data_IF_457295965594
#
_entry.id   IF_457295965594
#
_cell.length_a   1.000
_cell.length_b   1.000
_cell.length_c   1.000
_cell.angle_alpha   90.00
_cell.angle_beta   90.00
_cell.angle_gamma   90.00
#
_symmetry.space_group_name_H-M   'P 1'
#
loop_
_entity.id
_entity.type
_entity.pdbx_description
1 polymer ?
#
# COMPACT_ATOMS: atom_id res chain seq x y z
N UNK A 1 14.76 34.17 4.19
CA UNK A 1 14.54 33.66 5.07
C UNK A 1 13.00 33.04 5.05
N UNK A 2 12.10 33.96 4.40
CA UNK A 2 10.56 33.22 4.55
C UNK A 2 10.12 32.30 3.96
N UNK A 3 10.99 32.52 2.29
CA UNK A 3 11.23 31.16 1.60
C UNK A 3 12.04 30.00 2.04
N UNK A 4 13.04 30.09 2.95
CA UNK A 4 13.67 28.71 3.50
C UNK A 4 12.69 28.00 4.39
N UNK A 5 11.89 29.19 5.10
CA UNK A 5 10.89 28.31 6.58
C UNK A 5 9.42 27.54 5.60
N UNK A 6 9.41 28.19 4.38
CA UNK A 6 8.55 27.42 3.79
C UNK A 6 8.94 26.00 2.94
N UNK A 7 9.98 26.20 2.55
CA UNK A 7 10.81 25.06 2.34
C UNK A 7 10.77 23.68 3.36
N UNK A 8 11.30 24.36 4.33
CA UNK A 8 11.69 23.07 5.72
C UNK A 8 10.15 22.85 6.14
N UNK A 9 9.21 23.46 6.38
CA UNK A 9 7.51 23.33 6.27
C UNK A 9 7.16 21.98 4.91
N UNK A 10 7.38 22.23 3.96
CA UNK A 10 7.24 21.25 2.13
C UNK A 10 7.84 19.77 2.79
N UNK A 11 8.99 19.98 3.51
CA UNK A 11 10.39 19.15 3.60
C UNK A 11 9.78 18.29 5.11
N UNK A 12 8.50 18.53 6.01
CA UNK A 12 8.04 18.10 6.92
C UNK A 12 8.67 18.31 8.55
N UNK A 13 9.86 19.28 8.12
CA UNK A 13 10.57 19.53 9.04
C UNK A 13 10.18 20.54 10.65
N UNK A 14 9.17 21.15 10.05
CA UNK A 14 8.19 21.98 10.33
C UNK A 14 6.86 22.09 10.21
N UNK A 15 6.03 22.45 11.47
CA UNK A 15 4.68 22.90 10.70
C UNK A 15 4.45 24.71 10.28
N UNK A 16 3.28 24.48 9.51
CA UNK A 16 3.38 25.32 8.81
C UNK A 16 3.52 26.55 9.76
N UNK A 17 4.56 27.80 9.19
CA UNK A 17 4.75 28.96 9.98
C UNK A 17 3.25 29.77 9.88
N UNK A 18 3.23 30.45 10.98
CA UNK A 18 2.12 31.30 12.00
C UNK A 18 3.11 32.59 12.39
N UNK A 19 2.42 33.67 10.81
CA UNK A 19 2.99 34.62 11.68
C UNK A 19 2.04 35.48 12.22
N UNK A 20 2.68 36.00 13.35
CA UNK A 20 1.42 37.43 14.15
C UNK A 20 1.38 38.49 13.59
N UNK A 21 0.23 39.39 13.49
CA UNK A 21 0.66 40.59 12.72
C UNK A 21 1.53 41.63 13.72
N UNK A 22 1.93 42.37 12.78
CA UNK A 22 3.48 42.97 13.21
C UNK A 22 2.75 44.02 13.77
N UNK A 23 3.16 44.26 15.19
CA UNK A 23 2.86 45.29 15.88
C UNK A 23 3.59 46.46 15.76
N UNK A 24 3.61 48.41 15.60
CA UNK A 24 4.15 49.33 15.21
C UNK A 24 4.85 49.86 16.72
N UNK A 25 5.88 49.81 16.67
CA UNK A 25 6.70 50.52 17.78
C UNK A 25 7.43 51.94 17.54
N UNK A 26 7.50 52.87 18.53
CA UNK A 26 8.23 54.04 17.81
C UNK A 26 9.53 54.12 17.10
N UNK A 27 10.20 53.30 16.67
CA UNK A 27 11.27 52.84 16.36
C UNK A 27 11.14 52.09 15.25
N UNK A 28 9.71 51.53 14.73
CA UNK A 28 9.45 50.24 13.96
C UNK A 28 8.84 49.67 13.56
N UNK A 29 8.59 48.76 13.50
CA UNK A 29 7.64 47.09 13.76
C UNK A 29 8.10 46.43 14.30
N UNK A 30 7.62 45.09 15.04
CA UNK A 30 7.81 44.33 15.59
C UNK A 30 6.74 42.84 15.15
N UNK A 31 7.97 41.84 14.87
CA UNK A 31 6.44 40.59 13.94
C UNK A 31 7.35 39.23 14.95
N UNK A 32 6.40 38.27 15.03
CA UNK A 32 7.08 37.25 15.74
C UNK A 32 6.30 36.18 14.78
N UNK A 33 6.60 35.37 14.46
CA UNK A 33 6.69 33.58 13.90
C UNK A 33 7.15 32.50 14.53
N UNK A 34 6.04 32.10 14.42
CA UNK A 34 6.09 30.39 15.38
C UNK A 34 5.91 29.00 14.99
N UNK A 35 6.61 28.27 14.64
CA UNK A 35 6.72 27.02 14.01
C UNK A 35 6.81 26.07 14.91
N UNK A 36 6.01 24.82 14.61
CA UNK A 36 6.56 23.22 15.60
C UNK A 36 7.17 22.27 14.99
N UNK A 37 8.63 21.78 15.85
CA UNK A 37 9.03 20.51 15.49
C UNK A 37 9.38 19.96 16.40
N UNK A 38 9.15 18.69 15.40
CA UNK A 38 9.18 17.73 16.59
C UNK A 38 8.29 17.93 18.15
N UNK A 39 7.06 18.52 18.18
CA UNK A 39 6.63 18.46 19.24
C UNK A 39 6.78 19.83 20.41
N UNK A 40 7.90 20.70 19.77
CA UNK A 40 8.39 21.73 20.47
C UNK A 40 7.95 23.12 19.84
N UNK A 41 7.71 24.18 20.48
CA UNK A 41 7.12 24.78 19.52
C UNK A 41 8.89 26.28 19.72
N UNK A 42 9.08 26.47 18.45
CA UNK A 42 9.94 27.36 17.98
C UNK A 42 9.69 28.78 17.80
N UNK A 43 10.05 29.96 18.36
CA UNK A 43 9.47 30.98 17.81
C UNK A 43 10.42 31.86 17.36
N UNK A 44 10.10 33.11 16.62
CA UNK A 44 11.61 33.57 15.98
C UNK A 44 10.58 35.52 15.87
N UNK A 45 11.24 36.00 16.91
CA UNK A 45 11.17 37.52 17.13
C UNK A 45 11.72 38.34 16.38
N UNK A 46 11.37 39.90 15.28
CA UNK A 46 12.26 40.67 14.95
C UNK A 46 11.83 41.90 14.43
N UNK A 47 12.60 42.78 14.68
CA UNK A 47 12.35 43.96 14.50
C UNK A 47 12.91 45.05 12.86
N UNK A 48 12.45 45.91 12.47
CA UNK A 48 12.69 46.37 11.41
C UNK A 48 11.87 47.96 10.99
N UNK A 49 12.32 48.66 10.66
CA UNK A 49 11.21 49.72 10.05
C UNK A 49 10.19 50.02 9.18
N UNK A 50 10.09 48.81 8.35
CA UNK A 50 9.20 48.26 7.75
C UNK A 50 8.43 46.82 8.24
N UNK A 51 7.22 46.48 8.02
CA UNK A 51 6.70 45.12 8.47
C UNK A 51 7.10 44.39 7.64
N UNK A 52 7.32 44.60 6.31
CA UNK A 52 8.26 43.09 5.61
C UNK A 52 9.58 43.00 6.40
N UNK A 53 10.35 43.92 6.79
CA UNK A 53 11.95 43.96 7.28
C UNK A 53 11.73 43.18 8.86
N UNK A 54 10.80 43.69 9.60
CA UNK A 54 10.89 43.12 10.62
C UNK A 54 9.90 41.32 10.77
N UNK A 55 9.21 41.20 9.52
CA UNK A 55 8.82 40.03 9.42
C UNK A 55 10.29 38.81 8.67
N UNK A 56 11.05 39.38 7.73
CA UNK A 56 12.07 38.94 7.09
C UNK A 56 13.24 38.34 8.50
N UNK A 57 13.79 39.62 9.24
CA UNK A 57 14.53 38.70 10.62
C UNK A 57 13.72 38.30 11.51
N UNK A 58 12.22 38.36 11.79
CA UNK A 58 11.92 37.26 12.94
C UNK A 58 11.69 35.77 12.04
N UNK A 59 11.50 35.71 10.75
CA UNK A 59 11.87 34.58 10.27
C UNK A 59 13.12 33.85 9.83
N UNK A 60 14.12 35.13 10.15
CA UNK A 60 16.19 34.59 9.98
C UNK A 60 16.24 34.12 11.53
N UNK A 61 15.79 34.64 12.21
CA UNK A 61 15.70 34.17 13.52
C UNK A 61 14.96 32.95 14.05
N UNK A 62 14.03 32.51 13.28
CA UNK A 62 13.19 30.73 13.85
C UNK A 62 14.13 29.96 12.81
N UNK A 63 14.67 30.63 11.73
CA UNK A 63 15.93 29.73 10.86
C UNK A 63 16.91 28.82 11.87
N UNK A 64 17.49 30.21 12.72
CA UNK A 64 18.79 29.97 13.83
C UNK A 64 18.60 28.65 14.57
N UNK A 65 17.24 29.38 15.16
CA UNK A 65 17.04 28.56 16.38
C UNK A 65 16.58 27.18 15.93
N UNK A 66 15.87 26.77 14.68
CA UNK A 66 15.70 25.57 13.82
C UNK A 66 17.00 24.71 13.85
N UNK A 67 18.07 25.63 13.34
CA UNK A 67 19.52 24.64 13.10
C UNK A 67 19.76 24.65 14.23
N UNK A 68 20.16 24.92 15.21
CA UNK A 68 20.54 24.78 16.43
C UNK A 68 19.59 23.30 16.43
N UNK A 69 18.12 23.99 16.59
CA UNK A 69 18.05 22.52 17.10
C UNK A 69 17.72 20.54 16.14
N UNK A 70 17.94 21.14 14.99
CA UNK A 70 18.59 19.60 13.94
C UNK A 70 20.29 19.73 14.61
N UNK A 71 21.11 20.59 14.91
CA UNK A 71 22.24 20.34 14.98
C UNK A 71 22.71 19.36 16.43
N UNK A 72 21.58 20.08 17.98
CA UNK A 72 21.66 19.44 18.90
C UNK A 72 21.25 18.11 19.15
N UNK A 73 20.38 17.61 18.41
CA UNK A 73 19.99 16.53 17.74
C UNK A 73 20.67 15.30 16.52
N UNK A 74 22.30 15.94 16.06
CA UNK A 74 23.27 15.38 15.23
C UNK A 74 24.14 14.70 16.79
N UNK A 75 23.77 15.55 17.34
CA UNK A 75 24.90 15.19 18.44
C UNK A 75 24.45 14.51 19.99
N UNK A 76 23.21 14.00 19.49
CA UNK A 76 22.54 13.11 20.17
C UNK A 76 22.62 11.79 19.66
N UNK A 77 24.21 11.41 19.64
CA UNK A 77 24.62 9.90 19.29
C UNK A 77 25.38 9.54 20.68
N UNK A 78 24.75 8.12 21.35
CA UNK A 78 25.34 7.43 22.30
C UNK A 78 26.80 7.62 22.35
N UNK A 79 27.49 8.18 23.62
CA UNK A 79 29.30 7.59 23.13
C UNK A 79 29.31 6.10 23.29
N UNK A 80 30.92 6.02 22.83
CA UNK A 80 31.26 4.24 22.65
C UNK A 80 31.94 3.77 24.11
N UNK A 81 30.96 2.95 24.25
CA UNK A 81 30.94 2.03 25.56
C UNK A 81 31.27 0.91 25.15
N UNK A 82 32.39 0.22 25.36
CA UNK A 82 32.82 -1.06 25.12
C UNK A 82 32.24 -2.44 25.60
N UNK A 83 32.34 -3.04 24.72
CA UNK A 83 31.17 -4.48 24.75
C UNK A 83 31.09 -5.34 26.21
N UNK A 84 30.03 -5.41 26.88
CA UNK A 84 29.97 -7.05 27.22
C UNK A 84 29.21 -7.05 26.16
N UNK A 85 29.09 -8.72 25.49
CA UNK A 85 28.11 -9.61 24.82
C UNK A 85 26.35 -9.60 25.20
N UNK A 86 25.74 -9.00 24.40
CA UNK A 86 24.20 -8.87 24.76
C UNK A 86 23.53 -8.90 23.26
N UNK A 87 22.92 -9.87 23.26
CA UNK A 87 22.29 -10.31 22.40
C UNK A 87 21.71 -9.43 21.20
N UNK A 88 21.46 -10.07 20.14
CA UNK A 88 21.26 -9.76 18.62
C UNK A 88 20.13 -8.53 18.46
N UNK A 89 20.27 -7.61 18.09
CA UNK A 89 19.11 -6.65 17.90
C UNK A 89 17.41 -7.32 17.21
N UNK A 90 16.29 -7.15 17.51
CA UNK A 90 15.19 -7.54 16.79
C UNK A 90 15.45 -6.97 15.67
N UNK A 91 14.67 -7.60 14.88
CA UNK A 91 14.62 -7.04 13.49
C UNK A 91 13.65 -6.21 13.00
N UNK A 92 13.91 -5.04 12.12
CA UNK A 92 13.05 -3.86 12.07
C UNK A 92 12.27 -3.79 12.08
N UNK A 93 10.80 -4.11 12.51
CA UNK A 93 9.56 -4.12 12.22
C UNK A 93 8.80 -3.77 11.08
N UNK A 94 8.51 -4.17 9.91
CA UNK A 94 8.19 -3.88 8.63
C UNK A 94 6.37 -3.16 9.32
N UNK A 95 6.09 -2.12 8.06
CA UNK A 95 4.87 -1.18 8.48
C UNK A 95 4.08 -2.54 7.93
N UNK A 96 3.02 -2.99 9.02
CA UNK A 96 2.30 -3.82 8.48
C UNK A 96 1.18 -3.03 7.55
N UNK A 97 0.96 -3.53 6.86
CA UNK A 97 -0.35 -2.95 5.38
C UNK A 97 -1.41 -2.50 6.26
N UNK A 98 -2.26 -1.44 6.66
CA UNK A 98 -3.29 -1.12 7.10
C UNK A 98 -4.70 -2.57 6.83
N UNK A 99 -4.87 -2.69 8.42
CA UNK A 99 -5.61 -3.96 8.48
C UNK A 99 -6.91 -3.95 7.20
N UNK A 100 -7.15 -4.35 6.29
CA UNK A 100 -8.77 -4.23 5.58
C UNK A 100 -9.99 -3.81 6.71
N UNK A 101 -10.95 -3.29 6.65
CA UNK A 101 -12.24 -2.97 7.04
C UNK A 101 -13.08 -4.14 6.54
N UNK A 102 -13.64 -4.94 7.31
CA UNK A 102 -14.73 -6.16 7.09
C UNK A 102 -15.46 -5.58 5.99
N UNK A 103 -15.62 -4.32 5.78
CA UNK A 103 -16.62 -3.89 4.22
C UNK A 103 -15.70 -4.41 2.69
N UNK A 104 -14.40 -4.27 3.26
CA UNK A 104 -13.31 -4.71 1.76
C UNK A 104 -12.93 -6.12 1.97
N UNK A 105 -13.33 -7.00 2.73
CA UNK A 105 -12.94 -8.12 3.08
C UNK A 105 -13.66 -8.68 1.85
N UNK A 106 -12.85 -9.69 0.77
CA UNK A 106 -13.67 -10.13 -0.25
C UNK A 106 -14.72 -11.30 0.10
N UNK A 107 -15.57 -11.53 -0.65
CA UNK A 107 -16.80 -12.85 -0.40
C UNK A 107 -16.24 -13.98 -0.26
N UNK A 108 -16.73 -14.90 0.13
CA UNK A 108 -15.98 -15.85 0.38
C UNK A 108 -16.52 -16.73 -0.91
N UNK A 109 -15.07 -17.59 -1.14
CA UNK A 109 -15.92 -18.75 -2.65
C UNK A 109 -16.66 -19.74 -1.94
N UNK A 110 -17.55 -19.92 -2.41
CA UNK A 110 -18.30 -21.09 -2.28
C UNK A 110 -18.18 -22.17 -2.62
N UNK A 111 -18.09 -23.60 -2.61
CA UNK A 111 -18.05 -24.77 -2.51
C UNK A 111 -18.15 -24.97 -3.93
N UNK A 112 -17.02 -25.53 -4.76
CA UNK A 112 -17.21 -26.02 -6.20
C UNK A 112 -16.52 -27.29 -6.41
N UNK A 113 -17.37 -28.19 -7.42
CA UNK A 113 -16.88 -29.92 -8.05
C UNK A 113 -16.02 -29.42 -8.97
N UNK A 114 -15.50 -30.24 -9.73
CA UNK A 114 -14.96 -30.25 -10.35
C UNK A 114 -15.20 -29.61 -11.97
N UNK A 115 -16.47 -30.10 -11.95
CA UNK A 115 -17.51 -29.42 -13.32
C UNK A 115 -17.29 -28.04 -13.22
N UNK A 116 -17.20 -27.36 -11.78
CA UNK A 116 -17.18 -25.74 -11.49
C UNK A 116 -16.10 -25.37 -11.78
N UNK A 117 -15.12 -25.90 -11.18
CA UNK A 117 -13.61 -25.57 -11.22
C UNK A 117 -13.14 -25.21 -12.86
N UNK A 118 -14.04 -26.10 -13.70
CA UNK A 118 -13.56 -26.27 -14.87
C UNK A 118 -14.46 -24.81 -16.05
N UNK A 119 -15.16 -25.03 -15.79
CA UNK A 119 -16.40 -23.90 -16.16
C UNK A 119 -15.75 -22.48 -15.72
N UNK A 120 -15.46 -22.49 -14.28
CA UNK A 120 -14.86 -21.14 -13.51
C UNK A 120 -13.34 -20.70 -14.27
N UNK A 121 -13.07 -21.70 -14.65
CA UNK A 121 -11.53 -21.42 -15.20
C UNK A 121 -11.49 -20.81 -16.73
N UNK A 122 -12.51 -21.65 -17.43
CA UNK A 122 -12.90 -20.68 -19.12
C UNK A 122 -13.41 -19.63 -18.84
N UNK A 123 -14.34 -19.12 -17.56
CA UNK A 123 -14.94 -18.20 -17.74
C UNK A 123 -13.84 -17.06 -17.51
N UNK A 124 -12.90 -17.16 -16.27
CA UNK A 124 -11.57 -16.32 -16.53
C UNK A 124 -10.51 -16.39 -17.50
N UNK A 125 -10.55 -17.37 -18.08
CA UNK A 125 -9.74 -17.29 -19.57
C UNK A 125 -10.16 -16.24 -20.43
N UNK A 126 -11.93 -16.43 -20.55
CA UNK A 126 -12.74 -15.89 -21.36
C UNK A 126 -12.29 -14.35 -21.49
N UNK A 127 -12.82 -13.82 -20.24
CA UNK A 127 -12.89 -12.32 -19.57
C UNK A 127 -11.37 -11.87 -19.39
N UNK A 128 -10.00 -12.34 -19.52
CA UNK A 128 -8.68 -12.09 -19.71
C UNK A 128 -8.44 -11.60 -21.16
N UNK A 129 -9.14 -12.70 -22.01
CA UNK A 129 -9.20 -12.90 -23.56
C UNK A 129 -9.88 -11.31 -23.79
N UNK A 130 -10.69 -11.24 -23.44
CA UNK A 130 -11.88 -10.25 -23.53
C UNK A 130 -11.09 -8.44 -22.97
N UNK A 131 -10.22 -8.61 -22.76
CA UNK A 131 -9.67 -7.12 -22.25
C UNK A 131 -10.00 -6.71 -20.78
N UNK A 132 -9.91 -7.78 -19.64
CA UNK A 132 -10.89 -7.39 -18.08
C UNK A 132 -9.28 -6.73 -17.73
N UNK A 133 -9.73 -6.16 -17.01
CA UNK A 133 -8.94 -5.24 -16.08
C UNK A 133 -8.54 -6.19 -14.61
N UNK A 134 -7.89 -6.08 -13.69
CA UNK A 134 -7.66 -7.07 -12.59
C UNK A 134 -7.30 -6.50 -11.43
N UNK A 135 -7.02 -6.04 -10.37
CA UNK A 135 -6.90 -6.26 -9.19
C UNK A 135 -6.74 -7.09 -8.04
N UNK A 136 -5.82 -6.84 -7.02
CA UNK A 136 -6.41 -7.64 -5.74
C UNK A 136 -7.00 -7.05 -4.99
N UNK A 137 -7.75 -7.79 -4.09
CA UNK A 137 -8.87 -7.86 -3.55
C UNK A 137 -7.78 -7.99 -1.72
N UNK A 138 -7.57 -8.09 -1.01
CA UNK A 138 -7.02 -7.55 0.15
C UNK A 138 -7.62 -8.34 0.84
N UNK A 139 -7.26 -8.95 1.94
CA UNK A 139 -7.65 -9.97 3.16
C UNK A 139 -6.89 -9.95 4.75
N UNK A 140 -7.57 -10.00 5.77
CA UNK A 140 -6.86 -10.11 6.68
C UNK A 140 -6.06 -11.57 7.09
N UNK A 141 -6.96 -12.59 6.44
CA UNK A 141 -6.57 -13.60 5.93
C UNK A 141 -5.87 -14.34 4.48
N UNK A 142 -4.40 -14.78 4.58
CA UNK A 142 -3.60 -14.95 3.08
C UNK A 142 -4.92 -15.72 2.17
N UNK A 143 -5.68 -17.02 2.54
CA UNK A 143 -6.02 -17.85 2.34
C UNK A 143 -7.69 -17.18 1.61
N UNK A 144 -8.05 -16.02 2.03
CA UNK A 144 -9.13 -15.40 1.83
C UNK A 144 -9.09 -14.08 0.83
N UNK A 145 -7.68 -13.94 0.49
CA UNK A 145 -7.59 -13.03 -0.59
C UNK A 145 -8.03 -13.62 -2.32
N UNK A 146 -8.51 -12.55 -2.62
CA UNK A 146 -8.55 -12.73 -3.76
C UNK A 146 -8.44 -11.60 -5.12
N UNK A 147 -9.12 -11.88 -6.16
CA UNK A 147 -8.78 -11.29 -7.48
C UNK A 147 -10.22 -10.91 -7.64
N UNK A 148 -10.03 -9.47 -8.31
CA UNK A 148 -11.04 -9.14 -9.06
C UNK A 148 -11.13 -8.37 -10.12
N UNK A 149 -11.79 -9.42 -11.04
CA UNK A 149 -11.74 -8.96 -12.57
C UNK A 149 -13.29 -7.66 -12.70
N UNK A 150 -12.75 -6.94 -13.16
CA UNK A 150 -13.65 -5.76 -14.11
C UNK A 150 -13.61 -5.16 -15.47
N UNK A 151 -14.28 -4.52 -15.65
CA UNK A 151 -14.51 -3.59 -17.30
C UNK A 151 -13.15 -2.64 -16.73
N UNK A 152 -12.18 -2.13 -17.14
CA UNK A 152 -11.31 -1.07 -17.05
C UNK A 152 -12.12 0.50 -17.02
N UNK A 153 -13.45 0.43 -17.75
CA UNK A 153 -14.58 1.68 -17.75
C UNK A 153 -15.34 1.61 -17.02
N UNK A 154 -15.10 0.52 -16.02
CA UNK A 154 -16.27 0.73 -14.49
C UNK A 154 -17.44 0.35 -14.73
N UNK A 155 -17.80 -0.23 -16.13
CA UNK A 155 -19.15 -1.08 -16.93
C UNK A 155 -19.05 -2.43 -16.40
N UNK A 156 -20.37 -2.71 -15.95
CA UNK A 156 -19.66 -4.32 -15.37
C UNK A 156 -19.59 -5.53 -16.74
N UNK A 157 -18.56 -6.21 -15.59
CA UNK A 157 -18.70 -6.92 -16.99
C UNK A 157 -19.88 -7.90 -17.66
N UNK A 158 -19.27 -8.41 -18.66
CA UNK A 158 -20.67 -9.15 -19.97
C UNK A 158 -20.42 -10.40 -18.88
N UNK A 159 -21.69 -10.41 -17.82
CA UNK A 159 -22.01 -12.11 -17.36
C UNK A 159 -22.64 -13.23 -17.70
N UNK A 160 -22.56 -14.27 -17.90
CA UNK A 160 -23.23 -15.26 -18.44
C UNK A 160 -24.21 -15.32 -17.43
N UNK A 161 -25.55 -15.22 -18.03
CA UNK A 161 -26.98 -15.12 -16.54
C UNK A 161 -26.50 -16.34 -15.31
N UNK A 162 -25.49 -16.67 -15.08
CA UNK A 162 -25.15 -17.66 -14.16
C UNK A 162 -23.62 -17.46 -14.23
N UNK A 163 -23.35 -16.73 -12.76
CA UNK A 163 -21.77 -17.10 -12.66
C UNK A 163 -21.34 -18.71 -11.63
N UNK A 164 -20.13 -19.73 -12.59
CA UNK A 164 -19.92 -20.58 -12.12
C UNK A 164 -19.38 -20.77 -10.78
N UNK A 165 -19.50 -21.43 -9.90
CA UNK A 165 -18.84 -21.65 -8.46
C UNK A 165 -17.21 -22.02 -8.67
N UNK A 166 -16.11 -21.19 -8.30
CA UNK A 166 -16.46 -20.62 -6.59
C UNK A 166 -16.28 -18.86 -7.14
N UNK A 167 -16.55 -18.75 -8.12
CA UNK A 167 -16.95 -17.34 -8.93
C UNK A 167 -17.55 -16.47 -8.16
N UNK A 168 -17.65 -15.08 -7.99
CA UNK A 168 -18.88 -14.71 -7.35
C UNK A 168 -18.85 -13.17 -7.75
N UNK A 169 -19.59 -12.19 -7.46
CA UNK A 169 -19.82 -10.83 -7.97
C UNK A 169 -19.57 -10.63 -6.96
N UNK A 170 -18.83 -9.17 -6.95
CA UNK A 170 -17.98 -8.35 -6.17
C UNK A 170 -18.27 -7.01 -6.25
N UNK A 171 -18.70 -6.30 -4.96
CA UNK A 171 -18.72 -4.49 -5.68
C UNK A 171 -17.72 -3.96 -4.76
N UNK A 172 -17.22 -3.32 -5.77
CA UNK A 172 -15.37 -1.99 -4.81
C UNK A 172 -16.11 -0.70 -5.00
N UNK A 173 -15.37 0.42 -4.83
CA UNK A 173 -15.24 1.27 -5.24
C UNK A 173 -13.63 1.48 -5.42
N UNK A 174 -13.54 1.79 -6.49
CA UNK A 174 -12.08 2.00 -7.61
C UNK A 174 -12.26 3.50 -7.85
N UNK A 175 -10.25 3.92 -8.22
CA UNK A 175 -9.88 4.80 -8.69
C UNK A 175 -9.92 4.80 -9.91
N UNK A 176 -10.40 5.33 -11.04
CA UNK A 176 -10.45 4.61 -12.06
C UNK A 176 -10.21 6.21 -12.99
N UNK A 177 -9.11 5.92 -14.18
CA UNK A 177 -9.30 6.70 -15.05
C UNK A 177 -10.68 7.73 -15.61
N UNK A 178 -10.85 9.25 -15.22
CA UNK A 178 -12.02 9.69 -15.53
C UNK A 178 -11.95 10.24 -17.12
N UNK A 179 -13.05 10.37 -17.61
CA UNK A 179 -13.60 11.04 -19.03
C UNK A 179 -12.33 11.47 -19.59
N UNK A 180 -11.86 11.19 -20.68
CA UNK A 180 -10.17 11.69 -21.28
C UNK A 180 -9.12 11.48 -20.40
N UNK A 181 -9.06 10.27 -19.93
CA UNK A 181 -7.85 9.96 -19.14
C UNK A 181 -6.97 11.03 -18.34
N UNK A 182 -7.51 11.92 -18.38
CA UNK A 182 -6.51 12.83 -17.40
C UNK A 182 -6.58 13.06 -15.80
N UNK A 183 -8.19 12.93 -15.43
CA UNK A 183 -8.49 13.00 -13.82
C UNK A 183 -8.60 12.03 -13.45
N UNK A 184 -8.56 11.29 -11.84
CA UNK A 184 -8.96 10.29 -11.39
C UNK A 184 -10.57 10.74 -11.10
N UNK A 185 -11.11 9.55 -11.46
CA UNK A 185 -12.66 9.23 -10.76
C UNK A 185 -12.80 7.93 -9.81
N UNK A 186 -13.65 8.32 -8.56
CA UNK A 186 -14.40 7.43 -7.83
C UNK A 186 -15.52 6.81 -9.21
N UNK A 187 -15.25 5.66 -8.71
CA UNK A 187 -16.46 4.59 -9.06
C UNK A 187 -17.13 3.23 -8.58
N UNK A 188 -18.31 3.44 -8.63
CA UNK A 188 -18.21 1.82 -7.69
C UNK A 188 -18.60 0.56 -8.64
N UNK A 189 -17.90 -0.28 -8.71
CA UNK A 189 -17.97 -1.19 -10.06
C UNK A 189 -18.17 -2.56 -9.63
N UNK A 190 -19.34 -3.30 -10.31
CA UNK A 190 -19.21 -4.44 -9.87
C UNK A 190 -18.13 -5.76 -10.72
N UNK A 191 -17.63 -6.06 -10.45
CA UNK A 191 -16.87 -7.00 -10.97
C UNK A 191 -16.41 -8.92 -10.46
N UNK A 192 -15.90 -9.51 -10.99
CA UNK A 192 -15.98 -10.91 -10.80
C UNK A 192 -15.06 -11.22 -9.31
N UNK A 193 -15.51 -11.63 -8.37
CA UNK A 193 -14.19 -12.43 -7.42
C UNK A 193 -13.99 -13.72 -7.94
N UNK A 194 -12.49 -13.82 -8.04
CA UNK A 194 -11.55 -14.69 -8.15
C UNK A 194 -10.95 -15.52 -7.16
N UNK A 195 -10.82 -16.34 -6.59
CA UNK A 195 -9.51 -17.40 -6.17
C UNK A 195 -8.65 -17.25 -6.50
N UNK A 196 -7.79 -16.74 -5.48
CA UNK A 196 -6.10 -16.61 -6.08
C UNK A 196 -5.43 -17.84 -6.49
N UNK A 197 -5.64 -19.18 -6.02
CA UNK A 197 -5.68 -20.38 -6.64
C UNK A 197 -6.09 -20.96 -7.92
N UNK A 198 -7.16 -20.62 -8.09
CA UNK A 198 -7.92 -20.75 -9.36
C UNK A 198 -7.22 -20.00 -10.46
N UNK A 199 -7.11 -18.39 -10.06
CA UNK A 199 -6.53 -17.44 -10.57
C UNK A 199 -4.98 -17.97 -11.39
N UNK A 200 -4.18 -18.17 -10.44
CA UNK A 200 -2.72 -18.49 -10.23
C UNK A 200 -2.45 -19.09 -11.93
N UNK A 201 -3.02 -20.09 -12.48
CA UNK A 201 -2.28 -20.65 -13.62
C UNK A 201 -2.74 -19.70 -14.98
N UNK A 202 -3.78 -19.27 -14.90
CA UNK A 202 -4.19 -18.56 -15.73
C UNK A 202 -3.57 -17.18 -15.92
N UNK A 203 -2.93 -16.77 -14.78
CA UNK A 203 -2.67 -15.27 -14.70
C UNK A 203 -0.86 -15.31 -14.92
N UNK A 204 -0.44 -16.57 -15.03
CA UNK A 204 0.86 -17.24 -15.12
C UNK A 204 1.08 -17.33 -16.61
N UNK A 205 0.11 -17.40 -17.48
CA UNK A 205 -0.39 -17.76 -19.00
C UNK A 205 -0.10 -16.47 -19.48
N UNK A 206 0.75 -16.33 -20.24
CA UNK A 206 0.81 -14.87 -21.59
C UNK A 206 -0.07 -14.80 -22.34
N UNK A 207 -1.16 -13.93 -22.50
CA UNK A 207 -2.06 -14.21 -23.83
C UNK A 207 -1.66 -12.57 -24.43
N UNK A 208 -2.00 -12.72 -25.82
CA UNK A 208 -2.26 -11.41 -26.76
C UNK A 208 -2.96 -11.07 -25.97
N UNK A 209 -3.21 -9.49 -26.15
CA UNK A 209 -3.74 -8.15 -25.89
C UNK A 209 -4.68 -8.07 -24.18
N UNK A 210 -3.61 -8.74 -23.42
CA UNK A 210 -3.96 -8.35 -22.30
C UNK A 210 -3.94 -7.46 -21.71
N UNK A 211 -5.08 -6.74 -20.54
CA UNK A 211 -5.22 -6.05 -19.77
C UNK A 211 -3.84 -5.46 -19.40
N UNK A 212 -3.05 -4.37 -19.22
CA UNK A 212 -1.92 -3.90 -18.47
C UNK A 212 -2.03 -4.23 -17.22
N UNK A 213 -2.94 -3.72 -16.20
CA UNK A 213 -2.65 -4.40 -14.86
C UNK A 213 -2.71 -5.98 -15.19
N UNK A 214 -3.22 -6.83 -15.49
CA UNK A 214 -2.68 -8.42 -15.45
C UNK A 214 -1.37 -8.62 -15.99
N UNK A 215 -0.89 -7.91 -16.94
CA UNK A 215 0.92 -8.09 -17.14
C UNK A 215 1.65 -7.13 -16.19
N UNK A 216 1.10 -6.19 -15.41
CA UNK A 216 1.79 -5.27 -14.34
C UNK A 216 2.10 -6.99 -12.97
N UNK A 217 0.89 -7.43 -12.82
CA UNK A 217 0.76 -8.44 -11.55
C UNK A 217 1.56 -9.71 -11.76
N UNK A 218 2.04 -10.03 -13.10
CA UNK A 218 2.56 -11.04 -13.59
C UNK A 218 3.98 -11.05 -12.88
N UNK A 219 5.08 -10.56 -12.97
CA UNK A 219 6.28 -10.25 -11.75
C UNK A 219 6.17 -10.57 -10.74
N UNK A 220 5.20 -9.84 -10.02
CA UNK A 220 4.88 -10.74 -8.47
C UNK A 220 4.43 -11.79 -8.52
N UNK A 221 3.57 -12.78 -9.10
CA UNK A 221 3.38 -14.03 -9.38
C UNK A 221 4.28 -15.06 -9.41
N UNK A 222 5.11 -14.72 -10.12
CA UNK A 222 6.25 -15.32 -10.48
C UNK A 222 7.47 -15.27 -9.55
N UNK A 223 7.61 -14.72 -9.03
CA UNK A 223 8.13 -14.25 -7.39
C UNK A 223 7.83 -14.64 -6.41
N UNK A 224 6.13 -14.65 -6.31
CA UNK A 224 5.71 -15.41 -5.47
C UNK A 224 5.84 -17.19 -5.17
N UNK A 225 5.38 -17.83 -6.79
CA UNK A 225 5.61 -18.67 -7.08
C UNK A 225 7.31 -19.48 -6.86
N UNK A 226 8.21 -18.57 -7.07
CA UNK A 226 9.48 -18.58 -7.37
C UNK A 226 9.75 -18.90 -5.69
N UNK A 227 9.60 -18.00 -4.39
CA UNK A 227 9.66 -18.13 -3.18
C UNK A 227 9.02 -19.44 -2.48
N UNK A 228 8.07 -19.97 -2.95
CA UNK A 228 7.41 -21.35 -2.84
C UNK A 228 8.32 -22.51 -3.13
N UNK A 229 8.82 -22.28 -4.66
CA UNK A 229 9.88 -23.54 -5.05
C UNK A 229 10.91 -23.63 -4.15
N UNK A 230 11.46 -22.21 -3.57
CA UNK A 230 12.53 -22.34 -3.26
C UNK A 230 12.36 -22.73 -1.38
N UNK A 231 10.88 -22.97 -1.05
CA UNK A 231 10.51 -23.45 0.18
C UNK A 231 11.28 -22.67 1.03
N UNK A 232 11.17 -21.00 0.43
CA UNK A 232 10.57 -20.09 1.34
C UNK A 232 9.41 -19.57 1.95
N UNK A 233 8.75 -20.34 2.71
CA UNK A 233 7.39 -20.03 3.34
C UNK A 233 7.16 -20.77 4.80
N UNK A 234 6.97 -20.46 5.48
CA UNK A 234 6.72 -20.51 7.05
C UNK A 234 5.30 -20.36 7.34
N UNK A 235 5.01 -21.53 8.42
CA UNK A 235 4.12 -21.06 9.00
C UNK A 235 3.72 -19.64 10.40
N UNK A 236 2.07 -19.45 10.39
CA UNK A 236 2.11 -18.19 10.92
C UNK A 236 1.06 -17.96 10.95
N UNK A 237 0.99 -16.88 11.98
CA UNK A 237 -0.84 -16.40 12.64
C UNK A 237 -1.10 -15.48 12.05
N UNK A 238 -2.63 -14.84 11.55
CA UNK A 238 -3.35 -13.77 11.08
C UNK A 238 -3.70 -13.42 13.23
N UNK A 239 -4.33 -11.72 12.49
CA UNK A 239 -4.17 -11.37 14.10
C UNK A 239 -5.18 -11.77 14.85
N UNK A 240 -5.90 -12.68 14.25
CA UNK A 240 -7.34 -13.50 15.07
C UNK A 240 -7.05 -14.80 15.17
N UNK A 241 -5.91 -15.06 15.30
CA UNK A 241 -5.42 -16.41 15.74
C UNK A 241 -5.62 -17.62 14.44
N UNK A 242 -6.16 -17.28 13.41
CA UNK A 242 -5.93 -18.37 12.83
C UNK A 242 -4.62 -18.91 11.62
N UNK A 243 -4.41 -19.99 11.76
CA UNK A 243 -3.12 -20.49 10.80
C UNK A 243 -2.99 -19.86 9.44
N UNK A 244 -1.96 -19.68 8.90
CA UNK A 244 -1.91 -19.08 7.24
C UNK A 244 -0.08 -19.38 7.17
N UNK A 245 0.11 -19.27 6.07
CA UNK A 245 1.58 -19.46 5.41
C UNK A 245 2.04 -17.97 5.14
N UNK A 246 2.96 -17.61 5.36
CA UNK A 246 3.91 -16.67 4.75
C UNK A 246 4.87 -16.81 3.94
N UNK A 247 5.24 -15.65 3.09
CA UNK A 247 6.71 -15.93 2.65
C UNK A 247 7.76 -15.09 3.26
N UNK A 248 8.60 -15.58 3.53
CA UNK A 248 10.21 -15.27 4.59
C UNK A 248 11.14 -15.92 4.21
N UNK A 249 12.21 -16.01 4.80
CA UNK A 249 13.11 -14.62 5.50
C UNK A 249 12.63 -13.64 4.49
N UNK A 250 12.47 -12.48 4.72
CA UNK A 250 12.31 -10.88 3.68
C UNK A 250 13.80 -10.65 3.94
N UNK A 251 14.09 -10.68 3.15
CA UNK A 251 15.37 -10.56 2.69
C UNK A 251 15.83 -8.60 2.00
N UNK A 252 16.65 -8.64 1.77
CA UNK A 252 16.53 -7.31 0.73
C UNK A 252 16.67 -7.52 -0.77
N UNK A 253 17.40 -8.71 -1.44
CA UNK A 253 16.71 -8.88 -2.13
C UNK A 253 15.46 -9.06 -2.87
N UNK A 254 14.49 -9.52 -2.17
CA UNK A 254 13.41 -10.01 -2.16
C UNK A 254 12.61 -8.61 -1.56
N UNK A 255 13.26 -7.65 -1.35
CA UNK A 255 12.46 -6.36 -0.99
C UNK A 255 12.65 -5.39 -2.39
N UNK A 256 13.96 -5.13 -2.73
CA UNK A 256 14.49 -4.83 -4.32
C UNK A 256 13.46 -5.72 -5.36
N UNK A 257 13.13 -6.78 -5.37
CA UNK A 257 12.25 -7.53 -6.15
C UNK A 257 11.04 -6.96 -6.05
N UNK A 258 10.49 -7.07 -5.12
CA UNK A 258 9.17 -6.37 -4.77
C UNK A 258 8.88 -5.12 -5.43
N UNK A 259 9.63 -3.78 -5.49
CA UNK A 259 9.85 -2.71 -5.51
C UNK A 259 9.95 -2.77 -7.15
N UNK A 260 10.59 -3.67 -7.71
CA UNK A 260 10.88 -3.76 -9.09
C UNK A 260 9.74 -4.13 -9.90
N UNK A 261 8.84 -5.01 -8.99
CA UNK A 261 7.56 -5.62 -9.66
C UNK A 261 6.67 -4.47 -9.83
N UNK A 262 6.52 -3.85 -8.16
CA UNK A 262 5.41 -2.61 -8.10
C UNK A 262 5.59 -1.58 -8.95
N UNK A 263 6.72 -1.21 -9.53
CA UNK A 263 7.37 -0.13 -10.80
C UNK A 263 6.35 -0.71 -11.90
N UNK A 264 6.68 -2.18 -12.10
CA UNK A 264 5.65 -2.38 -13.73
C UNK A 264 4.37 -2.43 -13.29
N UNK A 265 3.47 -1.89 -12.34
CA UNK A 265 1.66 -2.18 -12.07
C UNK A 265 1.33 -1.05 -12.78
N UNK A 266 0.19 -1.13 -13.63
CA UNK A 266 -0.95 -0.49 -14.35
C UNK A 266 -1.81 0.16 -13.13
N UNK A 267 -2.08 1.33 -13.21
CA UNK A 267 -3.17 2.16 -12.78
C UNK A 267 -4.60 1.24 -11.62
N UNK A 268 -4.95 0.77 -12.98
CA UNK A 268 -5.99 -0.15 -12.66
C UNK A 268 -5.63 -1.45 -12.06
N UNK A 269 -4.59 -2.04 -11.82
CA UNK A 269 -3.66 -2.71 -11.09
C UNK A 269 -4.02 -2.75 -9.71
N UNK A 270 -3.82 -1.59 -9.37
CA UNK A 270 -4.17 -0.76 -7.63
C UNK A 270 -5.00 0.20 -7.57
N UNK A 271 -6.28 -0.27 -7.91
CA UNK A 271 -7.04 1.31 -7.91
C UNK A 271 -7.99 1.21 -7.09
N UNK A 272 -7.63 0.45 -5.66
CA UNK A 272 -8.99 -0.09 -4.97
C UNK A 272 -8.65 2.00 -3.93
N UNK A 273 -10.08 2.58 -3.92
CA UNK A 273 -10.33 3.18 -3.12
C UNK A 273 -9.28 3.07 -1.89
N UNK A 274 -8.46 3.93 -1.28
CA UNK A 274 -7.90 4.18 0.27
C UNK A 274 -7.91 5.30 0.70
N UNK A 275 -9.43 5.43 1.50
CA UNK A 275 -9.91 6.66 2.06
C UNK A 275 -10.93 7.69 1.20
N UNK A 276 -11.42 8.61 2.08
CA UNK A 276 -12.49 9.36 1.31
C UNK A 276 -12.13 10.53 0.63
N UNK A 277 -11.17 11.29 1.34
CA UNK A 277 -11.21 12.73 0.64
C UNK A 277 -9.51 13.41 1.09
N UNK A 278 -9.02 13.66 0.10
CA UNK A 278 -8.55 13.58 -1.25
C UNK A 278 -8.75 11.57 -1.79
N UNK A 279 -8.93 11.58 -3.39
CA UNK A 279 -8.62 10.64 -3.67
C UNK A 279 -7.44 9.89 -3.46
N UNK A 280 -7.59 8.16 -3.29
CA UNK A 280 -6.25 7.98 -3.03
C UNK A 280 -6.46 6.43 -3.02
N UNK A 281 -5.24 5.85 -3.62
CA UNK A 281 -4.98 4.57 -3.96
C UNK A 281 -3.92 4.05 -2.98
N UNK A 282 -3.87 2.74 -2.84
CA UNK A 282 -3.08 2.10 -1.98
C UNK A 282 -1.48 1.84 -3.10
N UNK A 283 -0.76 2.37 -2.09
CA UNK A 283 0.77 2.37 -2.81
C UNK A 283 0.97 0.76 -3.36
N UNK A 284 1.69 0.29 -4.68
CA UNK A 284 1.58 -1.38 -5.26
C UNK A 284 2.60 -1.75 -4.70
N UNK A 285 3.76 -1.29 -3.70
CA UNK A 285 4.28 -2.31 -2.74
C UNK A 285 3.73 -2.76 -1.61
N UNK A 286 2.48 -2.19 -1.35
CA UNK A 286 1.84 -2.24 0.48
C UNK A 286 0.70 -3.31 -0.29
N UNK A 287 0.54 -3.72 -1.75
CA UNK A 287 -0.62 -4.96 -2.23
C UNK A 287 0.01 -6.03 -2.75
N UNK A 288 1.41 -6.00 -2.91
CA UNK A 288 2.19 -6.71 -3.39
C UNK A 288 2.79 -7.83 -1.82
N UNK A 289 3.10 -7.64 -0.75
CA UNK A 289 2.99 -8.00 0.19
C UNK A 289 2.20 -9.32 0.74
N UNK A 290 0.26 -8.95 0.87
CA UNK A 290 -0.22 -9.64 0.92
C UNK A 290 -0.64 -10.73 -0.14
N UNK A 291 -0.29 -10.36 -1.53
CA UNK A 291 -0.12 -11.18 -2.91
C UNK A 291 0.73 -12.43 -2.29
N UNK A 292 2.23 -11.78 -1.90
CA UNK A 292 3.19 -12.76 -1.91
C UNK A 292 2.74 -14.04 -0.39
N UNK A 293 1.84 -13.70 -0.21
CA UNK A 293 1.80 -14.64 1.37
C UNK A 293 -0.07 -15.41 0.55
N UNK A 294 -0.49 -14.71 0.12
CA UNK A 294 -1.66 -15.17 -0.56
C UNK A 294 -1.40 -16.38 -1.03
N UNK A 295 -0.16 -16.20 -2.30
CA UNK A 295 0.20 -17.27 -3.00
C UNK A 295 0.50 -18.54 -2.52
N UNK A 296 1.62 -18.19 -1.42
CA UNK A 296 2.01 -19.16 -0.32
C UNK A 296 0.89 -19.98 0.21
N UNK A 297 -0.42 -19.40 0.74
CA UNK A 297 -1.31 -20.02 1.42
C UNK A 297 -1.97 -20.72 0.47
N UNK A 298 -1.83 -20.49 -0.67
CA UNK A 298 -2.77 -21.11 -1.64
C UNK A 298 -2.20 -22.32 -2.27
N UNK A 299 -1.22 -22.47 -2.63
CA UNK A 299 0.05 -23.42 -3.02
C UNK A 299 0.22 -24.36 -1.82
N UNK A 300 0.36 -24.05 -0.32
CA UNK A 300 0.88 -25.26 0.79
C UNK A 300 -0.42 -25.85 0.78
N UNK A 301 -1.42 -24.80 0.75
CA UNK A 301 -3.06 -25.43 1.70
C UNK A 301 -3.48 -25.88 0.47
N UNK A 302 -3.04 -27.34 -0.12
CA UNK A 302 -3.62 -28.06 -1.14
C UNK A 302 -5.26 -28.45 -0.72
N UNK A 303 -6.53 -28.45 -1.35
CA UNK A 303 -7.44 -29.15 -0.65
C UNK A 303 -7.05 -30.12 0.19
N UNK A 304 -6.42 -31.37 -0.23
CA UNK A 304 -6.24 -31.86 0.77
C UNK A 304 -6.16 -31.84 2.44
N UNK A 305 -5.42 -30.72 2.06
CA UNK A 305 -4.35 -30.74 3.49
C UNK A 305 -5.48 -30.31 4.57
N UNK A 306 -6.55 -29.65 3.99
CA UNK A 306 -7.62 -29.49 5.28
C UNK A 306 -8.45 -31.00 6.24
N UNK A 307 -8.88 -32.01 5.39
CA UNK A 307 -9.21 -33.26 5.36
C UNK A 307 -8.12 -34.19 6.26
N UNK A 308 -6.78 -33.43 5.48
CA UNK A 308 -6.00 -34.79 6.26
C UNK A 308 -4.52 -34.19 7.69
N UNK A 309 -5.14 -32.89 7.72
CA UNK A 309 -4.10 -32.57 9.23
C UNK A 309 -4.90 -31.58 9.70
N UNK A 310 -5.97 -30.88 9.33
CA UNK A 310 -6.81 -30.01 9.93
C UNK A 310 -6.82 -29.15 10.11
N UNK A 311 -7.46 -27.52 10.80
CA UNK A 311 -7.51 -26.29 10.26
C UNK A 311 -5.94 -25.61 10.76
N UNK A 312 -5.18 -25.84 11.66
CA UNK A 312 -3.88 -25.65 12.19
C UNK A 312 -2.95 -25.30 11.20
N UNK A 313 -1.79 -24.31 11.39
CA UNK A 313 -0.35 -24.47 11.28
C UNK A 313 0.45 -25.43 10.90
N UNK A 314 0.84 -25.98 10.39
CA UNK A 314 1.61 -27.31 10.30
C UNK A 314 3.21 -27.01 10.36
#
# INVERSE_FOLDING_TARGET
PVSALNEYHQAGHISRPDYRPSTPTPTGFVATVTAIHRGQQLTGEGTGPSKRQARAEAADNLLKTLQTALDANADTAPPVVTEPAAAAPAPPTLPMPPTPADSQEPPRAPPAGPADLFAAHRALEQALTDGAALTLLPSRHPAWAAWMLFQPDGTPLPAPGHLPPPLQPVTRDLVLAGAGGIMPRRATVTGIAVPVDLALPALLTPREGEHPSVTGWRPALRLAVACVAQQRVYPALTADGHGCWRIGPITEPLRTAVTEAAARMAPEGHCLLAGHTPLRVLAPENALWPLLDAVADAMVRTPGTAPLLGPGPF
#
